data_IF_785113567077
#
_entry.id   IF_785113567077
#
_cell.length_a   1.000
_cell.length_b   1.000
_cell.length_c   1.000
_cell.angle_alpha   90.00
_cell.angle_beta   90.00
_cell.angle_gamma   90.00
#
_symmetry.space_group_name_H-M   'P 1'
#
loop_
_entity.id
_entity.type
_entity.pdbx_description
1 polymer ?
#
# COMPACT_ATOMS: atom_id res chain seq x y z
N UNK A 1 15.61 6.73 34.61
CA UNK A 1 15.95 5.83 33.37
C UNK A 1 16.32 7.26 31.80
N UNK A 2 17.29 7.23 31.29
CA UNK A 2 17.27 8.31 30.31
C UNK A 2 17.14 7.84 28.89
N UNK A 3 17.03 6.24 29.02
CA UNK A 3 16.64 5.79 27.73
C UNK A 3 14.85 6.17 27.16
N UNK A 4 14.75 6.84 26.14
CA UNK A 4 13.35 7.21 25.80
C UNK A 4 13.03 5.57 25.46
N UNK A 5 11.59 5.20 25.97
CA UNK A 5 11.44 3.90 25.15
C UNK A 5 11.28 3.71 24.21
N UNK A 6 11.27 2.63 23.56
CA UNK A 6 11.11 1.98 22.31
C UNK A 6 10.11 2.61 21.40
N UNK A 7 10.36 3.55 20.21
CA UNK A 7 8.75 4.19 19.96
C UNK A 7 7.80 2.97 19.87
N UNK A 8 5.97 3.45 19.38
CA UNK A 8 5.15 2.57 20.19
C UNK A 8 5.31 1.69 18.58
N UNK A 9 4.78 0.94 18.31
CA UNK A 9 4.24 0.92 16.98
C UNK A 9 3.29 2.02 16.08
N UNK A 10 3.79 1.92 14.84
CA UNK A 10 2.38 2.76 14.18
C UNK A 10 1.16 2.61 14.14
N UNK A 11 -0.15 3.88 14.58
CA UNK A 11 -1.46 3.76 14.32
C UNK A 11 -1.90 4.29 12.83
N UNK A 12 -2.92 3.98 12.71
CA UNK A 12 -3.75 4.40 11.63
C UNK A 12 -5.21 4.80 12.20
N UNK A 13 -5.74 5.64 12.08
CA UNK A 13 -7.31 6.09 11.93
C UNK A 13 -7.84 6.89 10.27
N UNK A 14 -9.01 6.32 10.31
CA UNK A 14 -9.76 6.51 9.31
C UNK A 14 -10.42 7.70 9.10
N UNK A 15 -10.42 8.80 8.40
CA UNK A 15 -11.12 10.00 8.75
C UNK A 15 -11.85 9.88 7.25
N UNK A 16 -13.36 10.56 7.23
CA UNK A 16 -14.04 10.81 6.33
C UNK A 16 -14.53 12.49 6.64
N UNK A 17 -14.09 13.28 5.11
CA UNK A 17 -15.13 14.23 4.83
C UNK A 17 -16.45 15.02 5.33
N UNK A 18 -17.21 13.57 5.44
CA UNK A 18 -18.09 13.79 5.75
C UNK A 18 -18.82 14.25 7.33
N UNK A 19 -17.92 14.09 7.92
CA UNK A 19 -17.58 14.57 8.86
C UNK A 19 -16.67 15.26 9.81
N UNK A 20 -15.57 15.33 9.00
CA UNK A 20 -14.54 16.31 9.37
C UNK A 20 -13.82 17.04 8.00
N UNK A 21 -14.45 17.76 7.28
CA UNK A 21 -14.79 18.34 5.98
C UNK A 21 -13.12 19.30 5.76
N UNK A 22 -12.85 20.22 6.93
CA UNK A 22 -11.54 21.19 7.35
C UNK A 22 -11.04 20.12 7.22
N UNK A 23 -10.51 19.39 7.61
CA UNK A 23 -9.74 18.34 8.59
C UNK A 23 -8.79 18.12 7.02
N UNK A 24 -9.82 17.31 6.11
CA UNK A 24 -9.41 17.05 5.06
C UNK A 24 -8.91 18.03 3.89
N UNK A 25 -9.47 19.06 3.53
CA UNK A 25 -9.13 20.10 3.05
C UNK A 25 -7.94 20.55 3.39
N UNK A 26 -7.55 21.04 4.72
CA UNK A 26 -6.29 21.52 4.90
C UNK A 26 -5.22 20.35 4.97
N UNK A 27 -5.40 18.74 4.89
CA UNK A 27 -4.64 17.68 4.43
C UNK A 27 -4.20 17.81 3.20
N UNK A 28 -5.36 17.78 2.29
CA UNK A 28 -5.05 18.26 0.75
C UNK A 28 -4.30 19.34 0.22
N UNK A 29 -3.92 20.69 1.20
CA UNK A 29 -3.54 21.57 0.89
C UNK A 29 -2.44 21.25 0.90
N UNK A 30 -1.93 20.55 2.46
CA UNK A 30 -0.47 20.56 2.91
C UNK A 30 0.00 19.60 1.82
N UNK A 31 -0.62 18.49 1.53
CA UNK A 31 -0.11 17.81 0.47
C UNK A 31 0.68 18.08 -0.90
N UNK A 32 -0.46 19.07 -1.08
CA UNK A 32 0.03 20.12 -2.28
C UNK A 32 1.27 20.35 -2.69
N UNK A 33 1.39 20.74 -1.24
CA UNK A 33 3.05 21.43 -1.60
C UNK A 33 4.23 20.50 -1.93
N UNK A 34 3.58 19.26 -1.75
CA UNK A 34 4.61 17.65 -2.03
C UNK A 34 4.48 17.07 -3.49
N UNK A 35 3.14 17.30 -3.86
CA UNK A 35 2.11 16.10 -4.89
C UNK A 35 2.40 16.89 -6.05
N UNK A 36 2.99 17.43 -6.89
CA UNK A 36 3.20 17.80 -8.08
C UNK A 36 2.41 17.79 -9.05
N UNK A 37 1.33 16.11 -9.20
CA UNK A 37 -0.08 16.17 -9.57
C UNK A 37 -1.41 15.98 -9.19
N UNK A 38 -0.97 16.51 -7.71
CA UNK A 38 -2.46 16.53 -6.72
C UNK A 38 -3.09 17.57 -7.52
N UNK A 39 -4.36 17.33 -7.82
CA UNK A 39 -5.54 18.45 -8.53
C UNK A 39 -6.09 18.87 -7.03
N UNK A 40 -6.22 20.04 -6.70
CA UNK A 40 -7.09 20.76 -5.82
C UNK A 40 -8.38 20.98 -6.07
N UNK A 41 -8.89 19.80 -6.26
CA UNK A 41 -10.53 19.70 -6.20
C UNK A 41 -10.78 20.12 -4.50
N UNK A 42 -11.74 20.85 -4.62
CA UNK A 42 -12.45 21.34 -3.12
C UNK A 42 -13.16 20.67 -2.49
N UNK A 43 -13.77 19.40 -3.57
CA UNK A 43 -14.62 18.17 -3.49
C UNK A 43 -13.80 17.28 -2.70
N UNK A 44 -13.82 16.84 -1.52
CA UNK A 44 -13.22 15.77 -1.06
C UNK A 44 -14.05 15.09 -0.35
N UNK A 45 -15.27 14.87 -0.65
CA UNK A 45 -16.26 14.32 -0.31
C UNK A 45 -16.27 12.48 -1.04
N UNK A 46 -15.50 12.56 -2.11
CA UNK A 46 -15.81 11.09 -2.85
C UNK A 46 -14.70 10.85 -2.12
N UNK A 47 -13.82 10.89 -0.88
CA UNK A 47 -12.53 10.08 -0.74
C UNK A 47 -12.77 9.67 0.91
N UNK A 48 -12.64 8.99 1.30
CA UNK A 48 -11.84 8.72 2.80
C UNK A 48 -10.07 8.60 2.98
N UNK A 49 -9.73 9.12 3.90
CA UNK A 49 -8.41 9.37 4.57
C UNK A 49 -7.62 8.60 5.05
N UNK A 50 -6.59 7.61 5.42
CA UNK A 50 -5.81 7.04 6.09
C UNK A 50 -4.84 7.58 6.50
N UNK A 51 -4.65 8.12 7.96
CA UNK A 51 -3.86 8.61 8.34
C UNK A 51 -2.87 7.68 9.46
N UNK A 52 -1.80 7.85 8.95
CA UNK A 52 -0.88 7.38 9.74
C UNK A 52 0.08 8.30 10.67
N UNK A 53 0.12 7.38 11.76
CA UNK A 53 1.03 8.14 13.06
C UNK A 53 1.79 7.68 13.95
N UNK A 54 2.67 8.16 13.95
CA UNK A 54 3.24 7.78 15.62
C UNK A 54 2.85 8.16 16.99
N UNK A 55 2.73 7.12 17.93
CA UNK A 55 2.16 7.69 19.70
C UNK A 55 3.06 7.69 20.20
N UNK A 56 3.12 8.97 20.99
CA UNK A 56 4.33 8.85 22.19
C UNK A 56 3.36 9.75 23.57
N UNK A 57 4.22 9.50 23.90
CA UNK A 57 3.34 10.47 25.51
C UNK A 57 2.71 11.24 25.36
N UNK A 58 3.02 12.26 24.38
CA UNK A 58 2.54 13.86 23.72
C UNK A 58 1.23 13.74 23.01
N UNK A 59 1.25 12.21 22.37
CA UNK A 59 -0.11 12.04 21.78
C UNK A 59 0.79 11.61 20.25
N UNK A 60 -0.82 11.66 19.19
CA UNK A 60 -0.44 11.00 17.92
C UNK A 60 -0.11 12.06 16.87
N UNK A 61 0.88 11.99 16.57
CA UNK A 61 2.28 12.25 15.31
C UNK A 61 1.94 12.04 13.97
N UNK A 62 1.28 12.99 13.52
CA UNK A 62 0.93 12.72 11.84
C UNK A 62 2.60 12.01 11.08
N UNK A 63 2.88 11.11 10.57
CA UNK A 63 3.92 10.85 9.42
C UNK A 63 3.25 10.73 8.05
N UNK A 64 2.24 10.43 7.46
CA UNK A 64 1.65 10.29 6.52
C UNK A 64 0.18 10.34 6.26
N UNK A 65 0.10 10.32 5.00
CA UNK A 65 -1.40 9.60 4.80
C UNK A 65 -1.40 8.88 3.46
N UNK A 66 -2.38 7.99 2.99
CA UNK A 66 -3.15 7.54 1.80
C UNK A 66 -5.04 8.18 1.53
N UNK A 67 -4.85 8.50 0.41
CA UNK A 67 -6.66 8.76 0.00
C UNK A 67 -6.74 7.35 -0.76
N UNK A 68 -8.10 7.19 -0.08
CA UNK A 68 -9.07 5.97 -1.45
C UNK A 68 -10.10 6.57 -1.91
N UNK A 69 -10.94 6.88 -2.94
CA UNK A 69 -12.40 6.67 -3.40
C UNK A 69 -13.16 5.87 -2.27
N UNK A 70 -14.25 6.10 -2.20
CA UNK A 70 -15.73 5.73 -1.42
C UNK A 70 -16.05 4.63 -2.40
N UNK A 71 -16.14 4.74 -3.81
CA UNK A 71 -16.51 3.81 -5.08
C UNK A 71 -15.32 4.49 -5.82
N UNK A 72 -14.71 2.82 -5.47
CA UNK A 72 -13.30 3.13 -6.45
C UNK A 72 -13.32 3.19 -8.08
N UNK A 73 -13.06 4.01 -8.80
CA UNK A 73 -12.73 3.79 -10.36
C UNK A 73 -11.90 2.44 -10.34
N UNK A 74 -12.66 1.79 -11.57
CA UNK A 74 -12.27 0.49 -12.52
C UNK A 74 -10.69 0.87 -12.87
N UNK A 75 -9.75 0.29 -12.83
CA UNK A 75 -8.43 0.38 -13.54
C UNK A 75 -8.17 -0.42 -15.04
N UNK A 76 -7.53 0.43 -15.77
CA UNK A 76 -7.27 -0.24 -17.54
C UNK A 76 -6.95 -1.65 -17.08
N UNK A 77 -7.35 -2.44 -17.58
CA UNK A 77 -7.16 -3.88 -17.20
C UNK A 77 -7.49 -4.71 -16.26
N UNK A 78 -8.26 -4.18 -15.42
CA UNK A 78 -9.32 -4.41 -14.48
C UNK A 78 -8.68 -4.37 -13.35
N UNK A 79 -9.34 -4.61 -12.03
CA UNK A 79 -9.03 -4.18 -10.37
C UNK A 79 -9.40 -2.56 -9.73
N UNK A 80 -9.30 -2.66 -9.07
CA UNK A 80 -9.35 -0.96 -8.91
C UNK A 80 -8.62 -0.04 -8.43
N UNK A 81 -8.38 1.05 -8.40
CA UNK A 81 -7.79 2.01 -7.94
C UNK A 81 -8.01 2.41 -6.01
N UNK A 82 -6.79 1.21 -5.58
CA UNK A 82 -6.83 1.76 -4.31
C UNK A 82 -6.33 1.89 -3.42
N UNK A 83 -5.32 3.37 -3.88
CA UNK A 83 -4.80 4.62 -3.98
C UNK A 83 -4.73 5.21 -4.64
N UNK A 84 -5.50 6.54 -4.45
CA UNK A 84 -5.58 7.40 -5.01
C UNK A 84 -4.43 8.93 -4.71
N UNK A 85 -3.99 9.27 -3.77
CA UNK A 85 -2.70 9.87 -3.47
C UNK A 85 -2.13 9.07 -2.37
N UNK A 86 -1.02 9.36 -2.15
CA UNK A 86 0.14 8.97 -0.78
C UNK A 86 1.19 9.91 -0.43
N UNK A 87 1.79 9.99 0.64
CA UNK A 87 2.28 11.23 0.94
C UNK A 87 3.09 10.79 2.54
N UNK A 88 3.72 10.69 2.31
CA UNK A 88 5.24 10.24 3.72
C UNK A 88 5.40 12.02 3.63
N UNK A 89 5.15 12.26 4.79
CA UNK A 89 5.77 13.92 5.41
C UNK A 89 7.50 14.18 4.94
N UNK A 90 8.08 14.67 4.21
CA UNK A 90 9.81 14.85 4.06
C UNK A 90 10.30 14.62 5.71
N UNK A 91 9.45 15.46 6.55
CA UNK A 91 10.60 14.66 8.04
C UNK A 91 11.27 13.01 8.49
N UNK A 92 9.54 12.41 8.05
CA UNK A 92 9.64 11.18 8.38
C UNK A 92 9.93 9.71 6.95
N UNK A 93 10.67 10.28 5.45
CA UNK A 93 10.74 9.96 4.74
C UNK A 93 12.00 9.30 4.99
N UNK A 94 11.77 7.66 4.01
CA UNK A 94 12.86 6.84 3.79
C UNK A 94 13.06 6.26 5.62
N UNK A 95 11.77 5.76 6.22
CA UNK A 95 12.12 5.48 7.41
C UNK A 95 10.65 4.77 6.71
N UNK A 96 10.27 3.57 6.09
CA UNK A 96 9.66 2.88 5.64
C UNK A 96 7.82 2.64 5.66
N UNK A 97 7.68 4.19 6.35
CA UNK A 97 6.41 4.80 5.95
C UNK A 97 5.68 4.51 4.48
N UNK A 98 6.28 4.75 3.93
CA UNK A 98 5.27 4.85 2.71
C UNK A 98 5.45 3.27 2.19
N UNK A 99 5.97 2.31 2.27
CA UNK A 99 6.09 0.79 2.31
C UNK A 99 4.63 0.33 2.99
N UNK A 100 4.87 0.90 4.50
CA UNK A 100 4.03 0.54 5.35
C UNK A 100 2.44 1.07 5.08
N UNK A 101 2.38 2.31 4.48
CA UNK A 101 0.73 3.04 3.43
C UNK A 101 0.75 2.00 2.41
N UNK A 102 1.34 1.46 1.38
CA UNK A 102 1.16 0.60 0.31
C UNK A 102 0.53 -0.74 0.81
N UNK A 103 1.14 -1.38 1.83
CA UNK A 103 0.89 -2.41 2.40
C UNK A 103 -0.61 -2.25 2.95
N UNK A 104 -0.59 -1.49 3.46
CA UNK A 104 -2.50 -1.06 4.41
C UNK A 104 -3.14 -0.67 3.39
N UNK A 105 -2.98 -0.10 1.97
CA UNK A 105 -4.15 -0.36 0.90
C UNK A 105 -4.49 -1.63 0.14
N UNK A 106 -3.51 -2.38 0.46
CA UNK A 106 -3.46 -3.62 -0.43
C UNK A 106 -4.26 -4.73 1.38
N UNK A 107 -3.87 -4.61 2.16
CA UNK A 107 -4.87 -5.06 3.38
C UNK A 107 -6.22 -4.62 3.47
N UNK A 108 -6.74 -3.39 2.66
CA UNK A 108 -7.84 -2.64 2.52
C UNK A 108 -8.56 -4.01 1.75
N UNK A 109 -8.01 -3.78 0.28
CA UNK A 109 -8.04 -4.69 -0.90
C UNK A 109 -8.55 -6.26 -0.71
N UNK A 110 -7.96 -6.61 -0.05
CA UNK A 110 -7.62 -8.06 0.14
C UNK A 110 -8.74 -8.10 1.40
N UNK A 111 -9.19 -7.31 2.72
CA UNK A 111 -10.81 -7.95 2.81
C UNK A 111 -11.87 -7.37 2.35
N UNK A 112 -11.93 -6.35 1.15
CA UNK A 112 -12.87 -6.54 0.22
C UNK A 112 -13.37 -7.22 -0.94
N UNK A 113 -12.53 -8.42 -0.92
CA UNK A 113 -12.12 -9.36 -1.97
C UNK A 113 -11.49 -9.12 -2.83
N UNK A 114 -10.97 -7.77 -3.33
CA UNK A 114 -11.34 -7.11 -4.42
C UNK A 114 -9.53 -6.99 -5.13
N UNK A 115 -8.97 -7.09 -6.23
CA UNK A 115 -7.58 -6.44 -6.36
C UNK A 115 -7.66 -5.16 -6.44
N UNK A 116 -6.37 -4.93 -6.36
CA UNK A 116 -5.67 -2.84 -6.00
C UNK A 116 -4.77 -2.81 -6.98
N UNK A 117 -4.64 -2.03 -7.68
CA UNK A 117 -3.82 -0.95 -8.06
C UNK A 117 -3.39 0.26 -7.61
N UNK A 118 -2.36 1.01 -7.72
CA UNK A 118 -2.55 2.21 -7.61
C UNK A 118 -2.92 3.28 -8.67
N UNK A 119 -3.34 4.07 -8.67
CA UNK A 119 -3.73 5.21 -9.69
C UNK A 119 -2.15 5.86 -9.89
N UNK A 120 -2.65 6.13 -11.55
CA UNK A 120 -1.67 6.48 -12.77
C UNK A 120 -2.12 7.77 -13.21
N UNK A 121 -0.53 8.80 -13.19
CA UNK A 121 0.74 8.32 -13.27
C UNK A 121 1.23 8.38 -11.82
N UNK A 122 1.87 7.68 -11.61
CA UNK A 122 2.74 7.52 -10.24
C UNK A 122 3.93 8.18 -9.85
N UNK A 123 4.46 8.94 -8.93
CA UNK A 123 5.46 9.83 -8.69
C UNK A 123 6.91 9.15 -8.63
N UNK A 124 8.09 9.26 -8.96
CA UNK A 124 8.77 8.41 -9.11
C UNK A 124 9.54 8.01 -7.58
N UNK A 125 9.54 8.84 -6.34
CA UNK A 125 9.44 8.15 -5.46
C UNK A 125 8.24 6.78 -4.76
N UNK A 126 7.28 7.52 -5.66
CA UNK A 126 6.34 6.70 -4.97
C UNK A 126 5.78 5.18 -5.93
N UNK A 127 6.80 5.12 -6.81
CA UNK A 127 7.49 4.24 -7.91
C UNK A 127 8.35 2.67 -7.28
N UNK A 128 9.48 3.66 -6.86
CA UNK A 128 10.56 3.28 -6.39
C UNK A 128 9.28 2.19 -4.86
N UNK A 129 8.64 3.02 -4.03
CA UNK A 129 8.08 2.62 -2.96
C UNK A 129 7.05 1.15 -3.13
N UNK A 130 6.24 1.43 -4.65
CA UNK A 130 5.42 0.42 -5.09
C UNK A 130 6.58 -0.52 -5.50
N UNK A 131 7.36 -0.72 -6.40
CA UNK A 131 8.44 -1.99 -6.72
C UNK A 131 8.71 -2.77 -5.18
N UNK A 132 9.57 -1.71 -4.77
CA UNK A 132 9.92 -2.47 -2.82
C UNK A 132 8.90 -2.97 -2.36
N UNK A 133 7.78 -2.64 -2.26
CA UNK A 133 6.66 -3.44 -1.20
C UNK A 133 6.20 -4.57 -2.65
N UNK A 134 6.01 -4.54 -3.67
CA UNK A 134 5.77 -5.59 -4.74
C UNK A 134 6.48 -6.86 -4.50
N UNK A 135 7.65 -6.34 -4.50
CA UNK A 135 9.14 -7.57 -5.19
C UNK A 135 8.88 -8.13 -3.51
N UNK A 136 8.88 -7.35 -2.02
CA UNK A 136 8.75 -7.89 -1.05
C UNK A 136 7.81 -8.97 -0.76
N UNK A 137 6.42 -8.73 -1.08
CA UNK A 137 5.24 -9.76 -1.00
C UNK A 137 5.23 -10.49 -1.48
N UNK A 138 5.92 -10.67 -3.18
CA UNK A 138 5.64 -11.55 -3.81
C UNK A 138 6.82 -13.00 -3.58
N UNK A 139 7.61 -12.30 -3.02
CA UNK A 139 9.09 -12.95 -2.17
C UNK A 139 8.59 -14.32 -0.83
N UNK A 140 8.00 -13.01 -0.01
CA UNK A 140 7.35 -13.46 0.69
C UNK A 140 6.75 -15.01 0.74
N UNK A 141 5.87 -14.87 -0.35
CA UNK A 141 5.00 -16.00 -0.38
C UNK A 141 5.86 -17.10 -1.29
N UNK A 142 6.65 -16.71 -2.44
CA UNK A 142 7.03 -17.84 -2.95
C UNK A 142 8.14 -18.30 -1.80
N UNK A 143 8.82 -17.71 -0.63
CA UNK A 143 9.57 -17.94 0.27
C UNK A 143 9.11 -19.41 1.02
N UNK A 144 7.73 -18.92 1.55
CA UNK A 144 6.93 -19.83 2.17
C UNK A 144 6.32 -21.05 1.79
N UNK A 145 5.92 -21.27 0.00
CA UNK A 145 5.18 -21.49 -0.61
C UNK A 145 6.31 -22.64 -1.01
N UNK A 146 5.45 -23.94 -1.17
CA UNK A 146 6.38 -25.51 -1.60
C UNK A 146 5.81 -25.96 -3.20
N UNK A 147 6.43 -26.03 -4.10
CA UNK A 147 5.99 -26.70 -5.38
C UNK A 147 6.03 -25.25 -6.28
N UNK A 148 5.04 -24.93 -7.39
CA UNK A 148 4.78 -24.89 -7.95
C UNK A 148 3.77 -23.53 -7.86
N UNK A 149 3.54 -22.39 -8.23
CA UNK A 149 2.67 -21.33 -7.73
C UNK A 149 2.90 -20.71 -8.98
N UNK A 150 1.28 -20.73 -9.32
CA UNK A 150 0.19 -19.72 -10.56
C UNK A 150 0.58 -17.93 -10.53
N UNK A 151 0.59 -17.19 -11.44
CA UNK A 151 0.25 -15.67 -11.00
C UNK A 151 -0.75 -15.38 -11.23
N UNK A 152 -2.07 -16.27 -11.27
CA UNK A 152 -3.27 -16.10 -10.60
C UNK A 152 -3.32 -16.36 -9.69
N UNK A 153 -2.45 -17.34 -8.75
CA UNK A 153 -2.73 -17.46 -7.06
C UNK A 153 -1.86 -16.69 -6.06
N UNK A 154 -0.97 -16.54 -7.09
CA UNK A 154 -0.39 -14.55 -6.32
C UNK A 154 -1.20 -13.83 -6.22
N UNK A 155 -2.01 -13.73 -7.40
CA UNK A 155 -2.88 -12.31 -7.47
C UNK A 155 -4.15 -12.05 -6.41
N UNK A 156 -4.75 -13.50 -6.35
CA UNK A 156 -5.78 -14.00 -5.14
C UNK A 156 -5.09 -14.09 -3.58
N UNK A 157 -3.75 -14.10 -2.99
CA UNK A 157 -3.26 -13.81 -2.08
C UNK A 157 -2.92 -12.61 -1.92
N UNK A 158 -2.41 -11.61 -2.72
CA UNK A 158 -1.60 -10.72 -2.72
C UNK A 158 -2.67 -9.32 -3.09
N UNK A 159 -3.68 -9.70 -3.73
CA UNK A 159 -4.88 -9.07 -4.05
C UNK A 159 -3.73 -7.96 -5.32
N UNK A 160 -2.78 -8.40 -5.77
CA UNK A 160 -1.89 -7.43 -7.17
C UNK A 160 -3.29 -8.08 -7.93
N UNK A 161 -2.81 -6.97 -9.24
CA UNK A 161 -3.36 -7.00 -10.51
C UNK A 161 -1.63 -8.43 -11.13
N UNK A 162 -2.35 -9.15 -12.02
CA UNK A 162 -1.97 -9.98 -12.57
C UNK A 162 -0.73 -9.57 -13.55
N UNK A 163 -0.58 -8.40 -14.32
CA UNK A 163 -0.19 -7.24 -14.74
C UNK A 163 1.34 -6.52 -13.89
N UNK A 164 0.84 -6.42 -12.91
CA UNK A 164 1.09 -5.77 -11.85
C UNK A 164 2.71 -6.76 -11.14
N UNK A 165 1.99 -8.26 -11.03
CA UNK A 165 2.95 -9.34 -10.71
C UNK A 165 4.05 -9.68 -11.59
N UNK A 166 3.64 -9.74 -12.62
CA UNK A 166 4.66 -9.81 -14.17
C UNK A 166 5.62 -9.16 -14.31
N UNK A 167 5.18 -7.86 -13.90
CA UNK A 167 6.03 -6.71 -13.98
C UNK A 167 7.20 -6.48 -13.34
N UNK A 168 6.32 -7.23 -11.95
CA UNK A 168 7.27 -6.89 -11.11
C UNK A 168 8.50 -8.20 -11.22
N UNK A 169 7.82 -9.58 -11.25
CA UNK A 169 8.93 -10.73 -11.27
C UNK A 169 9.83 -10.57 -12.36
N UNK A 170 9.49 -10.47 -13.33
CA UNK A 170 10.26 -9.54 -14.70
C UNK A 170 11.71 -8.70 -14.50
N UNK A 171 11.22 -7.58 -13.67
CA UNK A 171 12.09 -6.97 -13.18
C UNK A 171 13.27 -7.25 -11.89
N UNK A 172 12.80 -8.07 -11.71
CA UNK A 172 14.04 -8.94 -10.73
C UNK A 172 14.27 -10.41 -11.39
N UNK A 173 14.50 -10.73 -12.80
CA UNK A 173 14.65 -11.76 -13.26
C UNK A 173 13.67 -12.96 -12.04
N UNK A 174 12.63 -13.15 -11.71
CA UNK A 174 12.47 -13.89 -11.10
C UNK A 174 11.54 -15.44 -11.79
N UNK A 175 10.85 -14.81 -13.46
CA UNK A 175 10.11 -14.79 -14.25
C UNK A 175 10.63 -15.18 -15.57
N UNK A 176 10.45 -16.57 -16.28
CA UNK A 176 10.33 -16.37 -17.95
C UNK A 176 9.27 -16.42 -18.59
N UNK A 177 9.09 -16.05 -19.71
CA UNK A 177 7.61 -16.87 -20.60
C UNK A 177 8.42 -17.88 -21.55
N UNK A 178 7.45 -18.66 -22.22
CA UNK A 178 8.35 -19.95 -22.93
C UNK A 178 6.95 -20.41 -23.11
N UNK A 179 6.75 -20.64 -24.31
CA UNK A 179 5.93 -21.49 -25.31
C UNK A 179 4.46 -21.04 -25.18
N UNK A 180 4.45 -19.23 -24.48
CA UNK A 180 3.24 -18.71 -24.42
C UNK A 180 2.63 -18.55 -23.17
N UNK A 181 3.50 -19.04 -22.17
CA UNK A 181 3.43 -19.43 -20.75
C UNK A 181 4.37 -18.46 -19.67
N UNK A 182 3.82 -17.86 -18.60
CA UNK A 182 4.59 -17.46 -17.84
C UNK A 182 5.23 -18.43 -16.67
N UNK A 183 6.56 -18.82 -16.24
CA UNK A 183 6.98 -19.59 -15.53
C UNK A 183 8.06 -18.94 -14.18
N UNK A 184 7.51 -19.36 -12.94
CA UNK A 184 8.42 -18.49 -12.29
C UNK A 184 9.23 -19.77 -11.30
N UNK A 185 10.37 -19.02 -11.98
CA UNK A 185 12.05 -20.36 -11.87
C UNK A 185 12.78 -19.86 -11.19
N UNK A 186 12.88 -19.72 -9.74
CA UNK A 186 13.57 -19.08 -8.71
C UNK A 186 14.40 -20.49 -7.87
N UNK A 187 15.53 -20.18 -7.71
CA UNK A 187 16.49 -20.85 -7.01
C UNK A 187 16.23 -20.81 -5.91
N UNK A 188 16.52 -21.04 -4.79
CA UNK A 188 16.34 -21.04 -3.33
C UNK A 188 16.82 -20.30 -2.53
N UNK A 189 18.45 -20.08 -3.69
CA UNK A 189 19.36 -19.47 -3.17
C UNK A 189 19.09 -17.57 -3.33
N UNK A 190 18.78 -17.12 -4.55
CA UNK A 190 18.61 -16.17 -5.36
C UNK A 190 17.04 -15.19 -4.25
N UNK A 191 16.47 -16.79 -4.00
CA UNK A 191 15.23 -15.99 -3.07
C UNK A 191 15.31 -15.43 -1.95
N UNK A 192 16.27 -16.26 -1.43
CA UNK A 192 17.05 -15.67 0.20
C UNK A 192 17.27 -14.22 0.21
N UNK A 193 18.36 -14.26 -0.79
CA UNK A 193 19.28 -12.99 -0.67
C UNK A 193 18.41 -12.19 -1.55
N UNK A 194 17.48 -12.11 -2.07
CA UNK A 194 16.38 -11.03 -2.13
C UNK A 194 15.36 -10.66 -1.08
N UNK A 195 14.81 -11.77 -0.43
CA UNK A 195 14.26 -11.95 0.44
C UNK A 195 14.56 -10.85 1.47
N UNK A 196 15.97 -11.89 1.95
CA UNK A 196 16.64 -10.37 2.89
C UNK A 196 16.97 -8.98 2.65
N UNK A 197 17.18 -8.54 1.51
CA UNK A 197 17.58 -7.54 1.31
C UNK A 197 16.06 -6.80 0.87
N UNK A 198 14.99 -6.98 0.95
CA UNK A 198 13.66 -6.39 0.15
C UNK A 198 12.59 -6.45 1.82
N UNK A 199 13.05 -6.49 2.91
CA UNK A 199 12.35 -7.05 4.25
C UNK A 199 11.95 -5.29 4.60
N UNK A 200 11.01 -4.95 4.93
CA UNK A 200 10.17 -3.85 5.70
C UNK A 200 10.33 -3.57 6.96
N UNK A 201 10.63 -2.27 7.26
CA UNK A 201 10.72 -2.16 8.73
C UNK A 201 9.67 -2.04 9.53
N UNK A 202 8.47 -1.87 8.79
CA UNK A 202 7.12 -2.20 8.68
C UNK A 202 6.19 -3.47 9.07
N UNK A 203 5.80 -4.15 9.55
CA UNK A 203 4.94 -5.32 8.84
C UNK A 203 3.27 -4.62 9.55
N UNK A 204 2.14 -4.69 8.90
CA UNK A 204 0.89 -4.78 9.33
C UNK A 204 0.53 -6.14 10.11
N UNK A 205 -0.29 -6.15 11.47
CA UNK A 205 -0.31 -6.91 11.98
C UNK A 205 -2.45 -7.00 11.34
N UNK A 206 -2.77 -8.06 10.44
CA UNK A 206 -4.05 -7.91 10.30
C UNK A 206 -5.28 -7.99 11.17
N UNK A 207 -4.60 -8.80 12.20
CA UNK A 207 -5.25 -8.87 13.47
C UNK A 207 -5.58 -7.77 14.24
N UNK A 208 -5.04 -6.66 14.10
CA UNK A 208 -5.60 -4.97 14.71
C UNK A 208 -6.07 -4.00 13.87
N UNK A 209 -6.30 -4.84 12.45
CA UNK A 209 -7.24 -3.83 11.80
C UNK A 209 -8.26 -4.14 11.96
N UNK A 210 -9.17 -2.87 12.86
CA UNK A 210 -10.80 -2.54 13.24
C UNK A 210 -11.86 -2.01 11.56
N UNK A 211 -11.94 -3.04 10.54
CA UNK A 211 -12.32 -1.49 9.82
C UNK A 211 -13.64 -2.76 8.76
N UNK A 212 -14.45 -2.05 8.32
CA UNK A 212 -15.31 -2.22 7.49
C UNK A 212 -15.84 -1.75 6.31
N UNK A 213 -15.85 -2.35 5.11
CA UNK A 213 -15.96 -1.73 3.79
C UNK A 213 -16.97 -0.51 3.60
N UNK A 214 -16.61 0.28 3.00
CA UNK A 214 -17.54 1.44 2.78
C UNK A 214 -19.36 1.10 2.44
N UNK A 215 -19.53 0.23 1.49
CA UNK A 215 -20.81 -0.70 0.96
C UNK A 215 -21.06 -1.26 2.05
N UNK A 216 -20.42 -1.55 3.00
CA UNK A 216 -21.62 -2.84 4.24
C UNK A 216 -21.58 -1.64 4.88
N UNK A 217 -21.26 -0.52 5.46
CA UNK A 217 -21.65 0.37 6.30
C UNK A 217 -23.09 0.42 6.23
N UNK A 218 -23.67 0.62 7.59
CA UNK A 218 -25.14 1.11 7.72
C UNK A 218 -25.32 3.01 7.08
N UNK A 219 -26.38 2.57 6.25
CA UNK A 219 -26.73 3.71 5.74
C UNK A 219 -27.28 4.31 6.97
N UNK A 220 -26.89 5.71 7.32
CA UNK A 220 -27.26 6.65 8.46
C UNK A 220 -28.04 7.79 7.93
#
# INVERSE_FOLDING_TARGET
>A
NPFPSPPLPPGGVQVDPQYQRAYCENLCLLAKLFLDHKTLYYDVEPFLFYIITEVDSDGAHMVGYFSKEKVPSLAEGGGEYNLACILTLPCYQRRGYGKLMIAFSYELSRRESKMGTPERPISDLGLVSYRSYWVYALLEILHKHRGSISVQELSERTAFRTDDIVKTLQAFNLIRYFGGQHSILVTPKTLEQHYTNAKPNWIIDSTKLRWTPYHERPKR
#
